data_IF_538372518042
#
_entry.id   IF_538372518042
#
_cell.length_a   1.000
_cell.length_b   1.000
_cell.length_c   1.000
_cell.angle_alpha   90.00
_cell.angle_beta   90.00
_cell.angle_gamma   90.00
#
_symmetry.space_group_name_H-M   'P 1'
#
loop_
_entity.id
_entity.type
_entity.pdbx_description
1 polymer ?
#
# COMPACT_ATOMS: atom_id res chain seq x y z
N UNK A 1 52.15 -40.62 31.94
CA UNK A 1 51.75 -39.25 31.57
C UNK A 1 51.29 -39.66 30.01
N UNK A 2 49.95 -39.30 29.80
CA UNK A 2 49.42 -39.67 28.10
C UNK A 2 49.76 -38.02 27.91
N UNK A 3 50.54 -38.18 26.59
CA UNK A 3 50.05 -36.80 26.13
C UNK A 3 49.02 -36.57 25.44
N UNK A 4 48.35 -35.50 25.54
CA UNK A 4 47.23 -35.14 24.80
C UNK A 4 47.83 -34.79 23.61
N UNK A 5 47.30 -35.15 22.26
CA UNK A 5 47.66 -34.60 21.26
C UNK A 5 46.53 -33.65 20.66
N UNK A 6 47.12 -32.15 21.03
CA UNK A 6 46.75 -30.74 20.42
C UNK A 6 46.24 -30.89 18.96
N UNK A 7 45.10 -30.38 18.74
CA UNK A 7 44.48 -30.83 17.58
C UNK A 7 44.01 -29.07 17.30
N UNK A 8 44.33 -28.74 16.33
CA UNK A 8 43.64 -27.02 15.52
C UNK A 8 43.34 -27.21 14.31
N UNK A 9 42.16 -25.97 14.44
CA UNK A 9 41.51 -26.12 13.25
C UNK A 9 41.48 -24.61 12.96
N UNK A 10 41.38 -24.28 11.41
CA UNK A 10 41.43 -22.86 11.00
C UNK A 10 39.94 -22.53 10.80
N UNK A 11 39.13 -21.12 11.48
CA UNK A 11 37.94 -20.95 11.17
C UNK A 11 37.83 -20.65 10.11
N UNK A 12 36.73 -20.84 9.47
CA UNK A 12 36.14 -20.32 8.15
C UNK A 12 34.52 -19.60 7.71
N UNK A 13 34.35 -18.81 6.58
CA UNK A 13 32.97 -18.66 6.32
C UNK A 13 32.16 -20.31 6.55
N UNK A 14 30.74 -19.90 6.59
CA UNK A 14 29.36 -20.83 6.91
C UNK A 14 29.93 -21.65 5.36
N UNK A 15 29.75 -23.46 5.39
CA UNK A 15 29.44 -24.11 4.16
C UNK A 15 28.38 -24.92 4.72
N UNK A 16 28.18 -25.14 5.55
CA UNK A 16 27.30 -26.38 6.18
C UNK A 16 25.89 -26.02 7.05
N UNK A 17 25.51 -24.60 6.54
CA UNK A 17 24.71 -23.68 6.96
C UNK A 17 24.27 -22.37 5.98
N UNK A 18 23.15 -22.13 6.08
CA UNK A 18 22.96 -20.74 5.42
C UNK A 18 21.66 -20.27 5.91
N UNK A 19 21.66 -18.61 6.26
CA UNK A 19 20.83 -17.79 7.36
C UNK A 19 19.87 -18.03 6.37
N UNK A 20 18.73 -18.17 6.72
CA UNK A 20 17.04 -18.60 6.55
C UNK A 20 16.54 -17.31 7.14
N UNK A 21 16.43 -17.22 8.27
CA UNK A 21 15.83 -15.78 9.12
C UNK A 21 17.08 -15.34 10.32
N UNK A 22 16.63 -14.22 10.56
CA UNK A 22 17.41 -13.67 11.85
C UNK A 22 15.92 -12.93 12.76
N UNK A 23 16.10 -13.64 14.00
CA UNK A 23 15.12 -12.77 14.78
C UNK A 23 15.50 -11.71 16.01
N UNK A 24 15.06 -10.09 15.02
CA UNK A 24 15.49 -8.86 15.98
C UNK A 24 15.31 -9.48 17.24
N UNK A 25 16.48 -8.45 18.16
CA UNK A 25 16.47 -8.63 19.48
C UNK A 25 16.69 -7.63 19.67
N UNK A 26 16.39 -6.96 20.91
CA UNK A 26 16.95 -5.77 21.73
C UNK A 26 17.64 -5.79 22.77
N UNK A 27 18.11 -7.52 23.40
CA UNK A 27 19.12 -7.90 24.41
C UNK A 27 20.47 -7.98 24.24
N UNK A 28 21.56 -7.58 24.64
CA UNK A 28 21.35 -6.42 26.26
C UNK A 28 21.10 -5.10 25.75
N UNK A 29 19.41 -4.26 26.33
CA UNK A 29 19.67 -3.12 26.13
C UNK A 29 20.58 -2.05 27.14
N UNK A 30 21.37 -1.49 26.33
CA UNK A 30 22.34 -1.00 27.34
C UNK A 30 22.09 0.79 27.95
N UNK A 31 21.42 1.61 26.63
CA UNK A 31 20.60 2.34 27.20
C UNK A 31 19.21 2.59 26.50
N UNK A 32 18.30 3.39 26.48
CA UNK A 32 17.14 4.01 25.94
C UNK A 32 16.96 5.72 26.30
N UNK A 33 16.65 6.10 24.78
CA UNK A 33 15.75 7.53 25.35
C UNK A 33 14.45 7.65 25.05
N UNK A 34 13.87 8.28 25.08
CA UNK A 34 12.75 8.44 24.66
C UNK A 34 12.27 10.05 23.92
N UNK A 35 12.73 10.15 22.46
CA UNK A 35 12.92 11.08 21.82
C UNK A 35 11.55 11.76 20.91
N UNK A 36 11.04 13.14 20.56
CA UNK A 36 10.55 13.38 19.47
C UNK A 36 10.79 13.85 18.43
N UNK A 37 11.47 13.10 17.36
CA UNK A 37 12.36 13.35 16.36
C UNK A 37 11.90 13.49 14.91
N UNK A 38 11.24 11.70 14.72
CA UNK A 38 10.77 11.92 13.43
C UNK A 38 9.37 13.40 12.95
N UNK A 39 9.87 13.76 11.83
CA UNK A 39 9.04 14.42 11.12
C UNK A 39 7.51 13.86 11.26
N UNK A 40 6.31 14.73 11.32
CA UNK A 40 4.90 14.27 11.33
C UNK A 40 4.58 13.05 11.96
N UNK A 41 5.02 12.97 12.92
CA UNK A 41 4.85 11.62 14.10
C UNK A 41 4.25 12.07 15.39
N UNK A 42 3.16 12.04 15.73
CA UNK A 42 2.66 12.41 17.03
C UNK A 42 3.26 11.80 18.51
N UNK A 43 3.26 10.53 18.04
CA UNK A 43 4.20 9.55 18.90
C UNK A 43 5.84 9.43 19.12
N UNK A 44 6.37 9.39 20.33
CA UNK A 44 7.53 9.53 20.68
C UNK A 44 8.14 8.26 20.44
N UNK A 45 9.43 8.41 20.14
CA UNK A 45 9.84 6.71 19.76
C UNK A 45 11.11 6.66 20.68
N UNK A 46 11.25 5.56 20.92
CA UNK A 46 12.39 5.07 21.84
C UNK A 46 13.64 4.80 21.08
N UNK A 47 14.76 5.06 21.36
CA UNK A 47 16.40 4.97 20.90
C UNK A 47 17.07 4.19 21.65
N UNK A 48 17.03 2.69 21.62
CA UNK A 48 17.75 1.72 22.08
C UNK A 48 19.73 1.36 21.68
N UNK A 49 19.68 1.62 22.61
CA UNK A 49 21.61 1.43 22.36
C UNK A 49 21.20 -0.27 22.85
N UNK A 50 21.66 -1.20 21.81
CA UNK A 50 21.28 -2.73 22.01
C UNK A 50 22.87 -3.92 21.56
N UNK A 51 22.99 -4.78 21.72
CA UNK A 51 23.91 -5.71 21.64
C UNK A 51 25.32 -5.53 22.07
N UNK A 52 26.64 -6.18 21.86
CA UNK A 52 27.48 -6.51 22.52
C UNK A 52 28.89 -6.53 21.36
N UNK A 53 29.71 -5.74 21.44
CA UNK A 53 30.92 -5.82 20.34
C UNK A 53 31.04 -5.05 19.26
N UNK A 54 31.18 -6.28 18.46
CA UNK A 54 30.53 -6.09 16.63
C UNK A 54 29.46 -6.36 16.41
N UNK A 55 28.39 -6.61 17.39
CA UNK A 55 26.84 -6.92 17.07
C UNK A 55 26.00 -5.71 18.14
N UNK A 56 26.43 -4.81 17.77
CA UNK A 56 26.42 -3.29 19.14
C UNK A 56 25.27 -3.01 17.66
N UNK A 57 23.95 -2.13 18.00
CA UNK A 57 22.92 -1.76 17.36
C UNK A 57 21.87 -1.37 17.94
N UNK A 58 21.91 0.28 17.30
CA UNK A 58 21.27 1.32 17.70
C UNK A 58 19.59 0.99 16.93
N UNK A 59 18.35 1.18 18.09
CA UNK A 59 17.41 0.55 17.66
C UNK A 59 16.17 1.86 17.47
N UNK A 60 15.82 2.67 16.30
CA UNK A 60 14.34 2.97 16.82
C UNK A 60 13.13 2.43 17.09
N UNK A 61 12.82 2.38 18.37
CA UNK A 61 11.41 2.04 18.43
C UNK A 61 10.44 3.14 18.18
N UNK A 62 9.04 2.90 17.14
CA UNK A 62 8.27 3.40 17.27
C UNK A 62 7.08 2.36 17.65
N UNK A 63 5.56 3.11 18.07
CA UNK A 63 4.24 2.77 17.54
C UNK A 63 3.77 2.46 16.43
N UNK A 64 3.26 1.29 16.45
CA UNK A 64 2.99 1.02 15.22
C UNK A 64 2.88 -0.87 14.64
N UNK A 65 2.50 -0.60 13.65
CA UNK A 65 2.59 -2.11 12.97
C UNK A 65 2.85 -1.85 11.92
N UNK A 66 4.01 -2.82 11.28
CA UNK A 66 4.88 -2.78 10.41
C UNK A 66 4.18 -3.15 9.24
N UNK A 67 4.59 -2.30 8.30
CA UNK A 67 3.68 -1.90 6.73
C UNK A 67 4.85 -2.40 5.82
N UNK A 68 5.01 -3.51 5.70
CA UNK A 68 5.74 -4.46 4.31
C UNK A 68 5.89 -3.55 3.00
N UNK A 69 6.20 -2.15 2.22
CA UNK A 69 6.12 -2.24 1.23
C UNK A 69 5.90 -3.43 0.02
N UNK A 70 5.03 -3.95 -0.49
CA UNK A 70 5.76 -5.11 -1.32
C UNK A 70 6.09 -4.70 -2.91
N UNK A 71 5.27 -3.43 -3.30
CA UNK A 71 5.32 -2.68 -4.30
C UNK A 71 5.52 -1.36 -4.67
N UNK A 72 6.59 -0.75 -5.27
CA UNK A 72 6.65 0.72 -5.61
C UNK A 72 6.77 0.68 -7.29
N UNK A 73 5.90 1.50 -7.54
CA UNK A 73 5.57 1.74 -9.36
C UNK A 73 5.35 2.57 -9.69
N UNK A 74 6.28 3.41 -10.17
CA UNK A 74 6.16 4.46 -11.29
C UNK A 74 5.58 3.90 -12.94
N UNK A 75 4.33 4.86 -12.87
CA UNK A 75 2.96 4.71 -13.75
C UNK A 75 4.37 4.65 -15.59
N UNK A 76 3.60 3.33 -15.77
CA UNK A 76 4.00 3.40 -17.34
C UNK A 76 3.18 2.74 -18.08
N UNK A 77 3.21 2.92 -19.48
CA UNK A 77 2.16 2.75 -20.58
C UNK A 77 1.61 1.37 -21.29
N UNK A 78 0.58 1.08 -21.09
CA UNK A 78 -0.30 0.13 -21.32
C UNK A 78 0.21 -0.83 -22.52
N UNK A 79 0.04 -2.37 -22.69
CA UNK A 79 -0.14 -3.15 -23.84
C UNK A 79 -1.83 -3.81 -23.13
N UNK A 80 -2.38 -4.07 -24.46
CA UNK A 80 -3.89 -4.64 -24.09
C UNK A 80 -3.74 -6.09 -23.93
N UNK A 81 -4.59 -6.44 -22.68
CA UNK A 81 -5.20 -8.09 -22.01
C UNK A 81 -6.64 -7.41 -21.20
N UNK A 82 -6.95 -7.96 -21.17
CA UNK A 82 -8.31 -8.13 -20.06
C UNK A 82 -7.76 -8.15 -18.37
N UNK A 83 -8.49 -7.66 -17.83
CA UNK A 83 -7.81 -7.27 -16.25
C UNK A 83 -9.36 -7.54 -15.25
N UNK A 84 -8.82 -8.19 -14.08
CA UNK A 84 -9.83 -8.62 -13.31
C UNK A 84 -10.04 -7.75 -11.98
N UNK A 85 -9.09 -6.79 -12.03
CA UNK A 85 -9.01 -5.63 -10.12
C UNK A 85 -8.27 -4.15 -11.19
N UNK A 86 -8.87 -3.07 -10.50
CA UNK A 86 -9.02 -2.05 -11.04
C UNK A 86 -8.77 -0.94 -9.80
N UNK A 87 -7.58 -0.66 -9.74
CA UNK A 87 -7.56 0.83 -8.77
C UNK A 87 -8.10 2.39 -9.50
N UNK A 88 -8.99 2.78 -8.66
CA UNK A 88 -9.70 4.24 -9.50
C UNK A 88 -8.95 5.17 -8.76
N UNK A 89 -8.18 6.26 -9.12
CA UNK A 89 -8.09 7.27 -8.42
C UNK A 89 -8.46 8.70 -9.09
N UNK A 90 -9.53 9.54 -8.00
CA UNK A 90 -9.91 10.92 -8.85
C UNK A 90 -9.19 12.00 -7.94
N UNK A 91 -8.99 12.24 -9.12
CA UNK A 91 -8.39 14.02 -9.35
C UNK A 91 -9.22 15.15 -9.60
N UNK A 92 -8.96 16.55 -9.34
CA UNK A 92 -9.67 17.40 -9.84
C UNK A 92 -10.57 17.99 -10.73
N UNK A 93 -9.44 17.31 -12.02
CA UNK A 93 -9.39 17.39 -13.27
C UNK A 93 -9.65 16.28 -13.87
N UNK A 94 -9.64 15.07 -13.23
CA UNK A 94 -9.60 13.60 -14.23
C UNK A 94 -9.83 12.94 -13.24
N UNK A 95 -10.55 11.30 -13.94
CA UNK A 95 -10.26 10.13 -12.91
C UNK A 95 -9.11 9.03 -13.77
N UNK A 96 -8.52 8.38 -12.70
CA UNK A 96 -7.21 7.62 -13.49
C UNK A 96 -7.61 6.03 -13.44
N UNK A 97 -7.79 5.15 -14.29
CA UNK A 97 -8.12 3.91 -13.81
C UNK A 97 -7.46 3.48 -14.12
N UNK A 98 -6.28 2.71 -13.24
CA UNK A 98 -5.22 1.32 -13.64
C UNK A 98 -5.75 0.25 -13.19
N UNK A 99 -5.27 -0.62 -14.22
CA UNK A 99 -5.42 -2.15 -13.91
C UNK A 99 -4.05 -3.09 -13.43
N UNK A 100 -4.49 -3.78 -12.61
CA UNK A 100 -3.42 -4.86 -12.13
C UNK A 100 -2.80 -6.18 -12.58
N UNK A 101 -1.66 -6.18 -13.12
CA UNK A 101 -1.08 -7.79 -13.95
C UNK A 101 0.03 -7.79 -13.01
N UNK A 102 1.06 -7.51 -13.71
CA UNK A 102 2.50 -7.64 -13.32
C UNK A 102 2.79 -6.25 -12.70
N UNK A 103 2.76 -5.49 -13.14
CA UNK A 103 2.95 -4.19 -13.30
C UNK A 103 2.05 -2.97 -13.19
N UNK A 104 1.92 -1.59 -12.39
CA UNK A 104 0.29 -0.72 -12.87
C UNK A 104 0.60 -0.07 -13.63
N UNK A 105 -0.19 0.13 -14.68
CA UNK A 105 -0.56 0.83 -15.45
C UNK A 105 -1.89 1.48 -15.92
N UNK A 106 -1.80 2.24 -16.63
CA UNK A 106 -2.56 3.29 -16.74
C UNK A 106 -3.65 2.71 -18.25
N UNK A 107 -4.92 2.43 -17.78
CA UNK A 107 -5.84 1.88 -18.84
C UNK A 107 -6.67 3.07 -19.37
N UNK A 108 -6.02 3.84 -20.40
CA UNK A 108 -7.12 4.76 -20.83
C UNK A 108 -8.52 4.59 -21.50
N UNK A 109 -8.10 2.88 -22.32
CA UNK A 109 -9.62 2.45 -22.61
C UNK A 109 -10.11 1.16 -21.42
N UNK A 110 -9.82 1.07 -20.26
CA UNK A 110 -10.73 0.64 -19.55
C UNK A 110 -11.77 0.39 -19.29
N UNK A 111 -12.67 1.54 -20.36
CA UNK A 111 -13.99 1.00 -20.74
C UNK A 111 -15.14 0.99 -19.51
N UNK A 112 -15.04 1.77 -18.65
CA UNK A 112 -16.60 2.57 -18.02
C UNK A 112 -17.20 2.21 -18.91
N UNK A 113 -17.35 2.26 -20.55
CA UNK A 113 -18.03 1.28 -21.44
C UNK A 113 -16.95 0.03 -21.87
N UNK A 114 -17.52 -1.53 -21.71
CA UNK A 114 -17.50 -2.35 -22.24
C UNK A 114 -16.70 -3.51 -21.68
N UNK A 115 -17.29 -3.70 -20.40
CA UNK A 115 -17.34 -5.69 -19.89
C UNK A 115 -16.04 -6.02 -19.16
N UNK A 116 -15.28 -6.54 -18.47
CA UNK A 116 -15.30 -7.81 -17.83
C UNK A 116 -15.75 -7.83 -16.62
N UNK A 117 -16.68 -9.45 -16.18
CA UNK A 117 -16.80 -9.11 -14.35
C UNK A 117 -18.05 -9.67 -14.31
N UNK A 118 -18.82 -10.59 -13.64
CA UNK A 118 -19.65 -10.80 -13.51
C UNK A 118 -20.34 -10.05 -12.05
N UNK A 119 -20.02 -9.07 -11.94
CA UNK A 119 -20.37 -8.19 -10.63
C UNK A 119 -20.70 -6.78 -11.77
N UNK A 120 -21.34 -6.14 -11.41
CA UNK A 120 -21.61 -4.86 -11.74
C UNK A 120 -20.70 -3.78 -11.34
N UNK A 121 -19.88 -2.89 -12.33
CA UNK A 121 -19.40 -1.64 -11.36
C UNK A 121 -20.54 -0.65 -11.89
N UNK A 122 -20.69 0.29 -10.49
CA UNK A 122 -20.96 1.30 -10.82
C UNK A 122 -19.83 2.64 -10.76
N UNK A 123 -19.94 3.57 -11.31
CA UNK A 123 -19.44 5.00 -11.31
C UNK A 123 -20.28 6.31 -10.53
N UNK A 124 -19.80 6.67 -9.34
CA UNK A 124 -20.62 8.22 -9.00
C UNK A 124 -19.82 9.49 -9.36
N UNK A 125 -20.64 10.21 -9.91
CA UNK A 125 -19.38 11.24 -10.61
C UNK A 125 -20.22 12.61 -10.06
N UNK A 126 -19.69 13.67 -10.38
CA UNK A 126 -21.17 15.25 -9.90
C UNK A 126 -21.75 15.52 -10.75
N UNK A 127 -22.34 14.83 -11.82
CA UNK A 127 -23.10 14.66 -13.08
C UNK A 127 -23.47 13.78 -12.84
N UNK A 128 -23.82 12.77 -12.25
CA UNK A 128 -24.63 11.28 -12.33
C UNK A 128 -24.22 10.57 -12.01
N UNK A 129 -24.76 9.11 -12.67
CA UNK A 129 -24.41 7.74 -11.82
C UNK A 129 -24.54 6.82 -12.84
N UNK A 130 -23.30 6.32 -13.19
CA UNK A 130 -22.74 5.43 -14.42
C UNK A 130 -22.81 3.88 -14.31
N UNK A 131 -23.77 3.09 -14.26
CA UNK A 131 -23.25 1.44 -14.50
C UNK A 131 -22.97 1.41 -15.61
N UNK A 132 -21.69 0.75 -15.61
CA UNK A 132 -20.55 0.23 -16.74
C UNK A 132 -20.78 -1.21 -17.52
N UNK A 133 -21.51 -2.39 -17.25
CA UNK A 133 -21.73 -3.40 -17.61
C UNK A 133 -22.94 -2.57 -18.91
N UNK A 134 -24.55 -2.36 -17.98
CA UNK A 134 -25.39 -1.74 -19.17
C UNK A 134 -25.49 -0.95 -19.81
N UNK A 135 -24.03 -0.12 -19.75
CA UNK A 135 -23.99 1.48 -20.42
C UNK A 135 -25.08 2.37 -20.28
N UNK A 136 -25.35 2.74 -18.62
CA UNK A 136 -26.92 3.37 -18.57
C UNK A 136 -26.14 4.16 -17.95
N UNK A 137 -26.75 5.83 -17.78
CA UNK A 137 -26.54 6.67 -16.83
C UNK A 137 -27.67 7.35 -16.60
N UNK A 138 -27.45 7.85 -15.09
CA UNK A 138 -28.80 8.67 -14.49
C UNK A 138 -27.80 9.80 -14.68
N UNK A 139 -28.81 10.75 -15.51
CA UNK A 139 -28.23 12.62 -14.68
C UNK A 139 -28.94 13.01 -13.44
N UNK A 140 -28.32 13.95 -12.96
CA UNK A 140 -28.43 14.80 -11.59
C UNK A 140 -29.80 15.69 -12.22
N UNK A 141 -30.80 15.72 -11.43
CA UNK A 141 -31.51 17.24 -11.87
C UNK A 141 -30.41 18.54 -12.14
N UNK A 142 -31.39 19.67 -13.42
CA UNK A 142 -30.24 20.30 -13.09
C UNK A 142 -30.61 21.51 -12.43
N UNK A 143 -29.08 22.03 -12.39
CA UNK A 143 -28.89 23.07 -11.39
C UNK A 143 -28.59 22.71 -10.08
N UNK A 144 -28.40 20.75 -9.78
CA UNK A 144 -27.77 19.89 -9.06
C UNK A 144 -26.66 19.31 -8.94
N UNK A 145 -25.73 18.95 -8.06
CA UNK A 145 -24.26 17.96 -8.34
C UNK A 145 -24.73 17.05 -7.23
N UNK A 146 -24.21 15.77 -7.51
CA UNK A 146 -23.48 15.11 -5.91
C UNK A 146 -22.48 15.42 -5.32
N UNK A 147 -22.19 16.08 -4.50
CA UNK A 147 -21.59 16.41 -3.59
C UNK A 147 -21.38 15.55 -2.58
N UNK A 148 -22.10 14.07 -2.40
CA UNK A 148 -21.32 13.18 -1.30
C UNK A 148 -22.70 11.88 -1.84
N UNK A 149 -21.71 10.96 -1.63
CA UNK A 149 -22.17 9.73 -2.12
C UNK A 149 -21.84 8.46 -1.38
N UNK A 150 -22.79 7.54 -1.19
CA UNK A 150 -22.29 6.08 -0.40
C UNK A 150 -22.96 5.13 -1.45
N UNK A 151 -22.23 3.74 -1.24
CA UNK A 151 -22.56 2.28 -1.28
C UNK A 151 -22.08 1.50 -1.12
N UNK A 152 -23.26 0.72 -1.01
CA UNK A 152 -22.63 -0.86 -0.86
C UNK A 152 -22.69 -1.39 -2.21
N UNK A 153 -22.99 -3.04 -1.81
CA UNK A 153 -22.84 -4.10 -2.27
C UNK A 153 -24.54 -4.20 -3.48
N UNK A 154 -25.39 -3.57 -2.91
CA UNK A 154 -26.84 -3.57 -3.26
C UNK A 154 -27.52 -2.34 -3.72
N UNK A 155 -26.63 -0.73 -3.29
CA UNK A 155 -27.67 0.15 -2.60
C UNK A 155 -26.70 1.08 -3.20
N UNK A 156 -26.99 2.18 -3.68
CA UNK A 156 -26.60 3.76 -3.92
C UNK A 156 -27.16 4.82 -2.74
N UNK A 157 -26.63 5.59 -2.61
CA UNK A 157 -27.24 6.87 -1.70
C UNK A 157 -26.34 8.45 -2.24
N UNK A 158 -27.14 8.95 -3.01
CA UNK A 158 -26.13 10.07 -3.24
C UNK A 158 -26.91 11.36 -2.82
N UNK A 159 -26.23 12.65 -2.33
CA UNK A 159 -26.55 13.72 -1.41
C UNK A 159 -26.40 15.10 -2.40
N UNK A 160 -27.40 15.49 -2.81
CA UNK A 160 -27.52 16.81 -4.07
C UNK A 160 -27.35 17.67 -3.45
N UNK A 161 -26.00 18.60 -3.76
CA UNK A 161 -25.77 19.82 -3.37
C UNK A 161 -26.17 21.24 -4.55
N UNK A 162 -26.54 22.38 -4.01
CA UNK A 162 -27.23 22.99 -4.97
C UNK A 162 -25.77 23.62 -5.58
N UNK A 163 -25.74 23.61 -6.76
CA UNK A 163 -24.46 24.02 -7.54
C UNK A 163 -24.12 25.40 -7.32
N UNK A 164 -23.16 25.64 -6.44
CA UNK A 164 -22.61 27.09 -6.90
C UNK A 164 -22.05 27.57 -8.17
N UNK A 165 -23.05 28.11 -9.00
CA UNK A 165 -23.18 29.28 -9.80
C UNK A 165 -21.88 30.00 -9.58
N UNK A 166 -20.71 29.77 -9.98
CA UNK A 166 -19.55 30.31 -9.97
C UNK A 166 -19.82 31.20 -11.69
#
# INVERSE_FOLDING_TARGET
>A
MVDVLRVHFNPRALRNLTLTDETPALNPIIQSKLLNFAPNTESPQILSACGRGLRSTLHILQHGIEVDQIVNCDLGSAPNDTWDVYIVLSFSYRTLVLSIWEELVEDRDAGFLSSLGADSLVQVHPNGIRHLLEVREWSVPSGKSIVKAATNKRQIFSGPGFGRSD
#
